data_IF_064655564846
#
_entry.id   IF_064655564846
#
_cell.length_a   1.000
_cell.length_b   1.000
_cell.length_c   1.000
_cell.angle_alpha   90.00
_cell.angle_beta   90.00
_cell.angle_gamma   90.00
#
_symmetry.space_group_name_H-M   'P 1'
#
loop_
_entity.id
_entity.type
_entity.pdbx_description
1 polymer ?
#
# COMPACT_ATOMS: atom_id res chain seq x y z
N UNK A 1 -7.86 30.22 51.95
CA UNK A 1 -6.54 30.45 51.07
C UNK A 1 -6.28 28.55 50.02
N UNK A 2 -6.68 27.87 50.94
CA UNK A 2 -6.50 26.28 50.39
C UNK A 2 -7.98 26.34 49.12
N UNK A 3 -8.92 26.68 49.07
CA UNK A 3 -9.29 26.36 48.11
C UNK A 3 -9.39 27.40 46.86
N UNK A 4 -8.93 28.63 47.28
CA UNK A 4 -8.55 29.77 46.29
C UNK A 4 -7.03 29.19 45.55
N UNK A 5 -6.28 28.89 46.29
CA UNK A 5 -4.85 27.70 45.17
C UNK A 5 -5.50 26.55 44.45
N UNK A 6 -6.67 26.12 44.96
CA UNK A 6 -6.83 24.76 43.97
C UNK A 6 -7.43 25.68 42.39
N UNK A 7 -8.41 26.19 42.48
CA UNK A 7 -8.87 27.11 41.52
C UNK A 7 -8.26 27.97 40.40
N UNK A 8 -6.77 28.25 41.14
CA UNK A 8 -5.76 28.90 40.87
C UNK A 8 -4.90 28.24 39.89
N UNK A 9 -4.83 27.31 40.30
CA UNK A 9 -3.89 25.70 39.58
C UNK A 9 -4.84 25.00 38.88
N UNK A 10 -6.43 25.11 38.60
CA UNK A 10 -6.82 24.00 37.61
C UNK A 10 -7.01 25.27 36.53
N UNK A 11 -6.95 26.56 36.73
CA UNK A 11 -7.34 27.64 35.03
C UNK A 11 -5.91 27.47 34.73
N UNK A 12 -4.85 27.60 35.43
CA UNK A 12 -3.67 27.04 34.86
C UNK A 12 -3.49 25.84 33.94
N UNK A 13 -3.98 25.00 34.86
CA UNK A 13 -4.03 23.70 33.52
C UNK A 13 -4.42 23.97 32.27
N UNK A 14 -5.84 24.58 32.43
CA UNK A 14 -6.44 24.57 31.44
C UNK A 14 -5.80 25.74 30.50
N UNK A 15 -5.10 26.52 30.64
CA UNK A 15 -4.59 27.53 29.70
C UNK A 15 -3.38 26.85 28.90
N UNK A 16 -3.28 25.68 29.13
CA UNK A 16 -1.93 24.71 28.53
C UNK A 16 -2.55 23.67 27.71
N UNK A 17 -3.58 23.51 27.14
CA UNK A 17 -4.39 22.99 26.09
C UNK A 17 -4.54 23.64 24.87
N UNK A 18 -4.24 25.17 25.36
CA UNK A 18 -4.61 25.94 24.16
C UNK A 18 -3.81 26.55 23.39
N UNK A 19 -2.55 26.30 24.14
CA UNK A 19 -1.10 26.86 23.28
C UNK A 19 -0.44 25.47 22.69
N UNK A 20 -1.24 24.96 21.13
CA UNK A 20 -0.29 25.43 20.45
C UNK A 20 -0.92 25.03 18.97
N UNK A 21 -1.12 26.26 18.42
CA UNK A 21 -2.13 26.30 17.33
C UNK A 21 -0.91 25.88 16.24
N UNK A 22 -0.15 24.40 15.88
CA UNK A 22 1.07 24.55 15.25
C UNK A 22 1.11 22.79 15.23
N UNK A 23 0.88 21.83 14.86
CA UNK A 23 0.53 20.41 15.38
C UNK A 23 0.09 19.78 14.29
N UNK A 24 0.18 19.91 13.42
CA UNK A 24 0.32 18.57 12.46
C UNK A 24 2.08 18.95 12.05
N UNK A 25 2.94 19.61 12.04
CA UNK A 25 4.14 19.08 11.68
C UNK A 25 5.04 18.14 12.94
N UNK A 26 4.36 18.36 14.36
CA UNK A 26 5.00 17.63 15.76
C UNK A 26 4.69 16.01 16.08
N UNK A 27 3.28 15.77 15.58
CA UNK A 27 3.12 14.28 15.85
C UNK A 27 3.68 13.60 14.47
N UNK A 28 3.85 13.87 13.64
CA UNK A 28 4.79 13.06 12.75
C UNK A 28 5.97 12.33 13.01
N UNK A 29 6.75 13.37 13.63
CA UNK A 29 8.10 13.27 14.33
C UNK A 29 7.93 12.29 15.13
N UNK A 30 7.26 11.98 16.10
CA UNK A 30 6.94 11.41 17.94
C UNK A 30 6.49 9.95 17.42
N UNK A 31 5.34 9.82 16.10
CA UNK A 31 4.76 8.81 15.73
C UNK A 31 6.15 7.66 14.76
N UNK A 32 6.58 8.54 14.44
CA UNK A 32 8.12 8.45 13.42
C UNK A 32 9.15 7.51 14.22
N UNK A 33 9.44 7.86 15.68
CA UNK A 33 10.22 7.65 16.73
C UNK A 33 9.90 6.10 17.18
N UNK A 34 8.47 6.37 17.53
CA UNK A 34 8.08 5.41 18.13
C UNK A 34 8.02 4.12 17.37
N UNK A 35 7.69 4.11 15.98
CA UNK A 35 7.52 2.79 15.04
C UNK A 35 8.88 2.48 14.35
N UNK A 36 9.88 3.37 14.71
CA UNK A 36 11.34 3.10 14.25
C UNK A 36 12.13 2.26 15.68
N UNK A 37 11.22 2.38 16.77
CA UNK A 37 12.09 1.90 17.82
C UNK A 37 11.30 0.45 18.15
N UNK A 38 10.00 -0.01 17.45
CA UNK A 38 9.31 -0.97 17.14
C UNK A 38 9.88 -2.00 16.35
N UNK A 39 10.50 -1.53 15.28
CA UNK A 39 10.92 -1.90 14.44
C UNK A 39 12.38 -2.64 14.11
N UNK A 40 13.47 -1.42 14.79
CA UNK A 40 14.42 -1.09 14.63
C UNK A 40 14.89 -0.31 13.99
N UNK A 41 16.19 -0.38 13.00
CA UNK A 41 17.36 0.38 12.27
C UNK A 41 16.13 0.45 10.57
N UNK A 42 15.52 0.14 10.88
CA UNK A 42 14.94 0.52 9.25
C UNK A 42 14.60 1.89 8.87
N UNK A 43 14.77 2.63 7.88
CA UNK A 43 13.89 3.79 7.73
C UNK A 43 12.63 4.24 7.24
N UNK A 44 12.38 4.50 7.60
CA UNK A 44 10.83 4.83 7.64
C UNK A 44 10.43 6.18 6.93
N UNK A 45 9.44 6.53 5.98
CA UNK A 45 8.70 7.80 5.78
C UNK A 45 7.32 7.41 6.28
N UNK A 46 6.93 8.44 6.95
CA UNK A 46 5.38 8.69 7.18
C UNK A 46 5.20 9.91 6.53
N UNK A 47 3.93 9.73 5.55
CA UNK A 47 3.26 10.78 5.03
C UNK A 47 1.36 10.31 5.34
N UNK A 48 1.49 11.12 5.91
CA UNK A 48 -0.43 11.09 6.87
C UNK A 48 -0.60 9.86 7.19
N UNK A 49 -1.45 8.56 6.35
CA UNK A 49 -2.17 7.34 6.53
C UNK A 49 -0.91 6.20 5.89
N UNK A 50 0.06 6.69 4.57
CA UNK A 50 1.09 5.78 4.83
C UNK A 50 2.22 5.42 5.17
N UNK A 51 2.39 4.41 5.41
CA UNK A 51 3.56 4.52 5.75
C UNK A 51 4.46 3.59 5.06
N UNK A 52 5.91 3.84 4.42
CA UNK A 52 6.88 3.25 3.85
C UNK A 52 7.84 3.10 4.33
N UNK A 53 8.11 1.35 4.55
CA UNK A 53 9.67 0.89 5.52
C UNK A 53 10.78 1.33 3.70
N UNK A 54 11.41 1.43 4.04
CA UNK A 54 12.60 1.40 3.26
C UNK A 54 13.63 0.25 3.65
N UNK A 55 13.59 -0.98 3.12
CA UNK A 55 14.99 -1.86 2.82
C UNK A 55 15.36 -2.05 1.32
N UNK A 56 16.78 -2.51 2.13
CA UNK A 56 17.68 -2.99 1.14
C UNK A 56 17.21 -3.77 -0.16
N UNK A 57 16.11 -4.73 0.24
CA UNK A 57 15.32 -5.28 -1.13
C UNK A 57 14.36 -4.51 -1.37
N UNK A 58 13.86 -2.93 -1.43
CA UNK A 58 13.12 -2.43 -1.80
C UNK A 58 12.21 -1.87 -0.31
N UNK A 59 11.10 -1.20 -1.31
CA UNK A 59 10.33 0.01 -0.46
C UNK A 59 8.64 -1.04 0.07
N UNK A 60 8.36 -1.12 0.85
CA UNK A 60 7.29 -1.37 1.38
C UNK A 60 6.32 -0.61 1.93
N UNK A 61 5.33 -0.32 1.26
CA UNK A 61 4.39 0.64 1.68
C UNK A 61 3.26 0.25 2.04
N UNK A 62 2.55 0.09 3.17
CA UNK A 62 1.55 0.05 3.66
C UNK A 62 0.23 1.68 3.79
N UNK A 63 -0.55 1.28 3.07
CA UNK A 63 -2.02 2.34 3.24
C UNK A 63 -1.87 3.49 1.24
N UNK A 64 -1.27 3.36 1.23
CA UNK A 64 -0.66 3.99 -0.18
C UNK A 64 -1.84 3.77 -1.26
N UNK A 65 -2.15 4.54 -1.73
CA UNK A 65 -3.90 4.68 -3.02
C UNK A 65 -3.31 4.62 -4.67
N UNK A 66 -1.67 4.70 -4.49
CA UNK A 66 -1.53 4.78 -6.33
C UNK A 66 -0.90 3.73 -6.37
N UNK A 67 -0.48 3.53 -7.72
CA UNK A 67 -0.04 2.49 -8.67
C UNK A 67 1.57 2.66 -7.95
N UNK A 68 2.68 2.24 -7.99
CA UNK A 68 3.48 2.19 -7.59
C UNK A 68 4.94 2.61 -9.12
N UNK A 69 5.35 3.73 -8.74
CA UNK A 69 6.35 4.47 -10.11
C UNK A 69 7.71 3.74 -9.63
N UNK A 70 7.81 2.28 -10.35
CA UNK A 70 9.05 1.97 -10.31
C UNK A 70 9.06 1.70 -12.34
N UNK A 71 10.31 0.60 -12.12
CA UNK A 71 10.72 0.15 -13.70
C UNK A 71 10.21 -1.31 -13.77
N UNK A 72 9.83 -1.89 -12.85
CA UNK A 72 9.13 -2.81 -12.61
C UNK A 72 7.30 -2.68 -13.20
N UNK A 73 6.72 -1.50 -12.17
CA UNK A 73 5.49 -1.39 -12.16
C UNK A 73 5.34 -0.74 -14.17
N UNK A 74 5.87 0.63 -14.34
CA UNK A 74 5.83 0.52 -15.68
C UNK A 74 6.18 -0.11 -17.20
N UNK A 75 6.25 -1.81 -16.47
CA UNK A 75 6.84 -2.87 -17.87
C UNK A 75 5.61 -4.05 -17.28
N UNK A 76 4.79 -3.22 -16.48
CA UNK A 76 3.07 -4.54 -16.74
C UNK A 76 2.16 -3.15 -17.00
N UNK A 77 1.30 -3.97 -17.31
CA UNK A 77 -0.28 -3.28 -17.37
C UNK A 77 -0.92 -2.38 -15.68
N UNK A 78 -1.32 -0.87 -15.90
CA UNK A 78 -1.44 -0.50 -14.98
C UNK A 78 -2.92 -1.23 -14.78
N UNK A 79 -3.38 -1.39 -13.60
CA UNK A 79 -4.90 -1.43 -12.68
C UNK A 79 -5.38 -0.29 -12.72
N UNK A 80 -6.25 0.27 -13.40
CA UNK A 80 -6.75 2.00 -12.44
C UNK A 80 -8.22 1.68 -12.10
N UNK A 81 -8.65 0.95 -11.67
CA UNK A 81 -10.17 0.55 -11.03
C UNK A 81 -9.73 -0.13 -9.73
N UNK A 82 -11.26 0.30 -9.18
CA UNK A 82 -11.30 0.18 -7.84
C UNK A 82 -10.26 0.89 -6.86
N UNK A 83 -10.07 0.81 -5.15
CA UNK A 83 -9.22 1.18 -4.30
C UNK A 83 -8.09 0.39 -4.18
N UNK A 84 -6.86 1.45 -4.26
CA UNK A 84 -5.60 0.58 -3.94
C UNK A 84 -5.49 0.52 -2.24
N UNK A 85 -5.51 -0.21 -2.03
CA UNK A 85 -5.22 -0.32 -0.17
C UNK A 85 -3.70 -0.70 0.35
N UNK A 86 -3.17 -1.72 -0.54
CA UNK A 86 -1.66 -1.97 -0.26
C UNK A 86 -0.80 -2.00 -1.52
N UNK A 87 0.32 -1.82 -1.00
CA UNK A 87 1.33 -1.92 -2.30
C UNK A 87 2.67 -2.10 -2.04
N UNK A 88 3.48 -3.40 -2.61
CA UNK A 88 4.88 -3.46 -1.61
C UNK A 88 5.30 -3.69 -3.18
N UNK A 89 6.48 -3.05 -3.21
CA UNK A 89 7.40 -2.81 -4.32
C UNK A 89 8.71 -2.57 -4.35
N UNK A 90 9.42 -3.24 -5.19
CA UNK A 90 10.63 -3.33 -5.32
C UNK A 90 11.53 -2.77 -6.85
N UNK A 91 12.74 -3.21 -7.45
CA UNK A 91 13.14 -3.00 -8.33
C UNK A 91 12.77 -4.47 -9.11
N UNK A 92 12.46 -5.75 -7.76
CA UNK A 92 12.13 -6.93 -8.66
C UNK A 92 11.29 -7.44 -8.11
N UNK A 93 10.58 -7.15 -7.59
CA UNK A 93 9.00 -7.57 -7.19
C UNK A 93 7.94 -6.43 -6.61
N UNK A 94 6.70 -6.36 -7.41
CA UNK A 94 5.83 -6.25 -7.37
C UNK A 94 4.90 -7.11 -6.41
N UNK A 95 3.62 -6.25 -5.51
CA UNK A 95 2.61 -6.61 -5.02
C UNK A 95 0.96 -5.41 -5.35
N UNK A 96 0.31 -5.59 -5.52
CA UNK A 96 -0.70 -4.38 -5.73
C UNK A 96 -2.04 -5.20 -5.02
N UNK A 97 -2.49 -4.77 -3.96
CA UNK A 97 -4.12 -4.97 -3.25
C UNK A 97 -4.93 -4.15 -3.51
N UNK A 98 -6.21 -4.44 -3.97
CA UNK A 98 -7.14 -3.37 -4.52
C UNK A 98 -8.68 -3.66 -4.08
N UNK A 99 -9.58 -2.96 -3.45
CA UNK A 99 -10.52 -3.55 -3.05
C UNK A 99 -11.67 -2.70 -4.24
N UNK A 100 -12.91 -3.06 -3.58
CA UNK A 100 -14.11 -2.48 -4.55
C UNK A 100 -13.90 -2.67 -6.38
N UNK A 101 -13.42 -3.37 -6.72
CA UNK A 101 -13.20 -3.87 -7.89
C UNK A 101 -14.42 -4.82 -8.46
N UNK A 102 -14.69 -4.50 -9.46
CA UNK A 102 -15.91 -4.72 -10.36
C UNK A 102 -15.89 -5.86 -10.94
N UNK A 103 -15.97 -7.02 -11.49
CA UNK A 103 -15.88 -8.39 -12.06
C UNK A 103 -15.48 -8.06 -13.61
N UNK A 104 -15.97 -6.96 -14.28
CA UNK A 104 -15.99 -6.46 -15.40
C UNK A 104 -14.63 -5.92 -15.79
N UNK A 105 -14.24 -5.34 -14.95
CA UNK A 105 -13.16 -4.43 -15.27
C UNK A 105 -11.70 -5.47 -14.96
N UNK A 106 -11.88 -6.24 -13.87
CA UNK A 106 -11.03 -7.40 -13.76
C UNK A 106 -10.65 -8.07 -14.61
N UNK A 107 -12.03 -8.64 -15.53
CA UNK A 107 -11.92 -9.28 -16.89
C UNK A 107 -11.30 -8.58 -17.91
N UNK A 108 -11.23 -7.17 -18.03
CA UNK A 108 -10.77 -6.70 -19.22
C UNK A 108 -9.07 -6.49 -18.77
N UNK A 109 -8.90 -6.64 -17.21
CA UNK A 109 -7.06 -6.01 -17.14
C UNK A 109 -6.55 -7.80 -17.62
N UNK A 110 -7.71 -8.95 -17.03
CA UNK A 110 -7.44 -10.25 -17.34
C UNK A 110 -6.97 -10.66 -18.78
N UNK A 111 -7.62 -10.25 -19.89
CA UNK A 111 -7.80 -10.48 -21.19
C UNK A 111 -6.27 -9.63 -21.91
N UNK A 112 -6.30 -8.50 -21.44
CA UNK A 112 -5.09 -7.75 -21.47
C UNK A 112 -3.86 -8.54 -20.96
N UNK A 113 -3.60 -8.92 -19.80
CA UNK A 113 -2.21 -9.52 -19.28
C UNK A 113 -1.88 -11.11 -19.93
N UNK A 114 -3.36 -12.00 -20.17
CA UNK A 114 -3.48 -13.38 -21.22
C UNK A 114 -2.93 -12.70 -22.75
N UNK A 115 -3.15 -11.42 -22.89
CA UNK A 115 -2.44 -11.07 -24.34
C UNK A 115 -0.94 -11.19 -24.35
N UNK A 116 -0.61 -10.16 -22.95
CA UNK A 116 1.47 -9.95 -22.89
C UNK A 116 1.84 -10.89 -22.49
N UNK A 117 1.54 -11.58 -21.87
CA UNK A 117 2.02 -12.08 -20.66
C UNK A 117 1.46 -13.81 -20.89
N UNK A 118 1.94 -14.10 -22.02
CA UNK A 118 1.43 -15.56 -22.63
C UNK A 118 2.11 -16.72 -23.04
N UNK A 119 3.50 -16.24 -22.18
CA UNK A 119 4.47 -17.83 -22.02
C UNK A 119 3.61 -18.49 -20.83
N UNK A 120 4.47 -19.46 -20.43
CA UNK A 120 3.92 -20.66 -19.41
C UNK A 120 2.77 -20.26 -18.56
N UNK A 121 1.99 -19.62 -19.41
CA UNK A 121 0.77 -18.77 -18.61
C UNK A 121 -0.50 -20.38 -18.24
N UNK A 122 -0.91 -19.94 -16.87
CA UNK A 122 -1.79 -20.85 -15.80
C UNK A 122 -3.20 -19.85 -15.78
N UNK A 123 -4.14 -20.55 -16.24
CA UNK A 123 -5.61 -19.58 -15.59
C UNK A 123 -6.58 -21.21 -14.92
N UNK A 124 -6.98 -20.20 -14.09
CA UNK A 124 -8.37 -20.55 -13.19
C UNK A 124 -9.39 -19.63 -13.08
N UNK A 125 -10.62 -20.45 -13.39
CA UNK A 125 -11.97 -19.35 -12.93
C UNK A 125 -12.96 -20.59 -11.80
N UNK A 126 -13.02 -20.18 -10.69
CA UNK A 126 -14.19 -20.34 -10.30
C UNK A 126 -15.50 -19.59 -9.64
N UNK A 127 -16.15 -20.25 -9.08
CA UNK A 127 -17.67 -19.41 -8.29
C UNK A 127 -16.87 -18.18 -7.76
N UNK A 128 -15.87 -18.39 -7.09
CA UNK A 128 -15.07 -17.64 -5.69
C UNK A 128 -13.84 -16.54 -6.77
N UNK A 129 -12.96 -17.37 -7.44
CA UNK A 129 -11.95 -16.89 -7.71
C UNK A 129 -11.54 -16.96 -9.04
N UNK A 130 -11.06 -15.93 -9.90
CA UNK A 130 -10.83 -15.97 -10.86
C UNK A 130 -9.12 -15.36 -10.73
N UNK A 131 -8.21 -16.40 -11.87
CA UNK A 131 -6.49 -15.89 -11.56
C UNK A 131 -6.20 -16.05 -12.94
N UNK A 132 -4.86 -15.69 -13.49
CA UNK A 132 -4.12 -15.96 -14.66
C UNK A 132 -2.69 -15.59 -13.66
N UNK A 133 -1.74 -16.61 -14.78
CA UNK A 133 -0.54 -16.29 -14.58
C UNK A 133 -0.01 -16.42 -15.86
N UNK A 134 1.20 -15.74 -15.89
CA UNK A 134 2.06 -15.98 -16.88
C UNK A 134 3.41 -15.27 -17.47
N UNK A 135 4.09 -15.33 -17.83
CA UNK A 135 5.44 -14.52 -18.25
C UNK A 135 5.35 -14.07 -19.85
N UNK A 136 5.94 -13.09 -19.89
CA UNK A 136 6.18 -12.01 -21.54
C UNK A 136 7.50 -12.33 -21.57
N UNK A 137 8.29 -12.53 -22.99
CA UNK A 137 9.51 -12.38 -23.76
C UNK A 137 10.48 -11.55 -23.21
N UNK A 138 10.08 -10.72 -22.52
CA UNK A 138 11.27 -9.92 -21.24
C UNK A 138 11.58 -10.73 -20.41
N UNK A 139 11.17 -12.01 -19.90
CA UNK A 139 10.67 -12.55 -18.49
C UNK A 139 10.02 -12.41 -17.36
N UNK A 140 9.81 -11.47 -17.57
CA UNK A 140 8.82 -10.71 -16.45
C UNK A 140 7.65 -11.60 -16.31
N UNK A 141 7.41 -12.25 -14.71
CA UNK A 141 6.50 -12.88 -14.86
C UNK A 141 5.11 -12.07 -14.09
N UNK A 142 3.86 -11.98 -14.45
CA UNK A 142 3.00 -12.07 -13.41
C UNK A 142 1.86 -12.51 -13.14
N UNK A 143 1.09 -12.13 -11.71
CA UNK A 143 0.02 -12.97 -11.42
C UNK A 143 -1.01 -12.13 -11.03
N UNK A 144 -2.19 -12.48 -11.30
CA UNK A 144 -3.74 -11.39 -11.12
C UNK A 144 -4.41 -12.54 -10.96
N UNK A 145 -4.87 -11.91 -9.22
CA UNK A 145 -6.43 -12.88 -8.86
C UNK A 145 -7.36 -11.88 -8.64
N UNK A 146 -8.30 -12.56 -8.60
CA UNK A 146 -9.39 -11.82 -7.85
C UNK A 146 -11.06 -12.49 -7.21
N UNK A 147 -11.29 -12.08 -6.01
CA UNK A 147 -11.90 -12.64 -5.08
C UNK A 147 -12.83 -12.26 -5.20
N UNK A 148 -14.24 -12.91 -6.06
CA UNK A 148 -15.37 -12.35 -6.44
C UNK A 148 -16.25 -11.91 -5.18
N UNK A 149 -16.19 -12.82 -3.79
CA UNK A 149 -17.01 -12.60 -2.57
C UNK A 149 -16.94 -11.18 -2.33
N UNK A 150 -15.30 -11.11 -2.09
CA UNK A 150 -14.84 -9.45 -1.26
C UNK A 150 -14.38 -8.75 -2.28
N UNK A 151 -14.65 -8.43 -3.59
CA UNK A 151 -14.46 -7.75 -5.13
C UNK A 151 -12.65 -7.15 -4.49
N UNK A 152 -12.39 -7.88 -3.92
CA UNK A 152 -10.53 -7.91 -3.91
C UNK A 152 -9.76 -8.70 -5.16
N UNK A 153 -9.20 -7.57 -5.41
CA UNK A 153 -8.03 -8.13 -6.87
C UNK A 153 -6.10 -8.03 -6.50
N UNK A 154 -5.58 -8.27 -6.46
CA UNK A 154 -4.44 -8.83 -6.00
C UNK A 154 -3.75 -9.11 -7.66
N UNK A 155 -2.84 -8.16 -7.40
CA UNK A 155 -1.80 -8.05 -8.73
C UNK A 155 -0.40 -7.98 -8.43
N UNK A 156 0.33 -9.13 -8.81
CA UNK A 156 2.07 -8.95 -8.85
C UNK A 156 2.74 -9.36 -9.63
N UNK A 157 4.04 -8.58 -9.85
CA UNK A 157 4.65 -8.99 -11.19
C UNK A 157 6.35 -9.30 -10.34
N UNK A 158 7.01 -10.11 -11.12
CA UNK A 158 8.75 -10.36 -10.74
C UNK A 158 9.13 -10.47 -11.97
N UNK A 159 10.55 -9.41 -11.75
CA UNK A 159 11.78 -9.47 -13.03
C UNK A 159 11.96 -11.08 -12.92
N UNK A 160 11.76 -11.24 -14.37
CA UNK A 160 13.35 -12.88 -14.31
C UNK A 160 14.63 -12.43 -14.13
N UNK A 161 15.07 -13.83 -13.89
CA UNK A 161 16.34 -13.60 -13.22
C UNK A 161 17.16 -13.62 -14.76
#
# INVERSE_FOLDING_TARGET
MKKICYILLIIILFTLLTACGAKEKMEEKIAEKIIEQALGDADIDIDGDEVTVKTEDGDVTFGSTEWPDSQLSGKIPEFKKGNIVSVINSEAYLLVIIEDVETDDFMDYYTKIKGEFNQESYETKSEDTIAYAGSNEEGISIVASYTTGDKTASISASAGE
#
